data_IF_670143488494
#
_entry.id   IF_670143488494
#
_cell.length_a   1.000
_cell.length_b   1.000
_cell.length_c   1.000
_cell.angle_alpha   90.00
_cell.angle_beta   90.00
_cell.angle_gamma   90.00
#
_symmetry.space_group_name_H-M   'P 1'
#
loop_
_entity.id
_entity.type
_entity.pdbx_description
1 polymer ?
#
# COMPACT_ATOMS: atom_id res chain seq x y z
N UNK A 1 5.12 6.82 -2.50
CA UNK A 1 6.44 6.50 -2.85
C UNK A 1 7.42 7.39 -2.04
N UNK A 2 7.36 8.71 -2.51
CA UNK A 2 7.98 9.60 -2.25
C UNK A 2 8.91 9.89 -1.03
N UNK A 3 8.06 9.80 0.33
CA UNK A 3 7.80 10.49 1.15
C UNK A 3 8.90 9.02 1.97
N UNK A 4 8.67 8.16 1.61
CA UNK A 4 9.20 7.26 2.39
C UNK A 4 10.91 6.98 1.40
N UNK A 5 11.08 6.69 0.41
CA UNK A 5 12.59 7.32 -0.03
C UNK A 5 13.50 8.18 0.34
N UNK A 6 12.84 9.23 0.95
CA UNK A 6 13.54 10.60 0.97
C UNK A 6 13.96 10.38 2.42
N UNK A 7 13.12 9.63 3.25
CA UNK A 7 13.14 9.39 5.05
C UNK A 7 14.07 7.93 4.63
N UNK A 8 14.39 7.47 4.07
CA UNK A 8 15.18 5.84 4.32
C UNK A 8 16.16 5.87 3.07
N UNK A 9 17.28 6.95 3.50
CA UNK A 9 18.41 7.20 1.83
C UNK A 9 19.12 5.45 1.93
N UNK A 10 18.97 4.67 0.98
CA UNK A 10 19.88 3.71 0.57
C UNK A 10 18.38 2.40 0.59
N UNK A 11 17.42 2.62 0.84
CA UNK A 11 16.27 1.46 0.86
C UNK A 11 15.91 1.22 -0.84
N UNK A 12 16.27 -0.16 -1.18
CA UNK A 12 15.25 -0.47 -2.57
C UNK A 12 13.60 -0.89 -2.34
N UNK A 13 12.96 -0.25 -3.10
CA UNK A 13 11.60 -0.45 -3.11
C UNK A 13 11.38 -0.58 -4.71
N UNK A 14 10.55 -1.77 -4.62
CA UNK A 14 10.44 -1.67 -6.56
C UNK A 14 8.90 -2.45 -5.94
N UNK A 15 8.10 -2.55 -7.39
CA UNK A 15 6.95 -3.48 -7.60
C UNK A 15 7.25 -4.68 -8.21
N UNK A 16 6.97 -5.61 -7.34
CA UNK A 16 6.94 -7.26 -7.53
C UNK A 16 5.92 -8.02 -7.81
N UNK A 17 5.65 -8.04 -9.56
CA UNK A 17 5.02 -8.77 -10.52
C UNK A 17 4.52 -9.81 -9.56
N UNK A 18 3.11 -10.09 -9.64
CA UNK A 18 2.80 -11.97 -9.38
C UNK A 18 2.68 -12.98 -10.16
N UNK A 19 3.57 -12.65 -11.07
CA UNK A 19 4.26 -13.68 -12.06
C UNK A 19 5.86 -13.12 -12.75
N UNK A 20 7.19 -13.45 -12.38
CA UNK A 20 7.64 -13.16 -12.74
C UNK A 20 9.53 -13.48 -12.03
N UNK A 21 10.48 -12.80 -12.51
CA UNK A 21 11.56 -12.89 -11.43
C UNK A 21 11.75 -12.02 -10.66
N UNK A 22 12.28 -12.28 -9.40
CA UNK A 22 12.29 -11.34 -8.05
C UNK A 22 13.46 -10.53 -8.21
N UNK A 23 12.81 -9.49 -8.13
CA UNK A 23 13.89 -8.01 -8.91
C UNK A 23 14.97 -7.28 -7.60
N UNK A 24 14.93 -8.00 -6.94
CA UNK A 24 15.77 -7.78 -5.91
C UNK A 24 17.26 -9.04 -5.76
N UNK A 25 18.51 -8.19 -5.39
CA UNK A 25 19.59 -9.12 -5.28
C UNK A 25 19.25 -10.00 -4.62
N UNK A 26 18.74 -10.30 -3.06
CA UNK A 26 18.35 -10.61 -1.88
C UNK A 26 17.26 -11.15 -1.92
N UNK A 27 16.82 -12.17 -1.17
CA UNK A 27 15.46 -12.26 -0.67
C UNK A 27 14.74 -13.34 -1.88
N UNK A 28 13.63 -13.72 -1.69
CA UNK A 28 12.75 -14.37 -2.35
C UNK A 28 11.38 -14.18 -2.42
N UNK A 29 10.28 -14.29 -2.87
CA UNK A 29 9.15 -14.46 -3.28
C UNK A 29 8.59 -15.38 -1.96
N UNK A 30 9.03 -16.49 -1.87
CA UNK A 30 8.45 -17.29 -1.06
C UNK A 30 8.98 -16.56 0.44
N UNK A 31 10.09 -15.83 0.83
CA UNK A 31 10.65 -14.85 1.79
C UNK A 31 9.75 -14.06 2.14
N UNK A 32 9.07 -13.04 0.89
CA UNK A 32 8.20 -12.16 1.22
C UNK A 32 6.97 -12.94 1.41
N UNK A 33 6.44 -13.97 1.31
CA UNK A 33 4.94 -14.46 2.01
C UNK A 33 5.18 -14.75 3.65
N UNK A 34 6.55 -14.74 3.80
CA UNK A 34 6.40 -14.95 5.53
C UNK A 34 6.47 -13.71 6.18
N UNK A 35 6.90 -12.55 5.81
CA UNK A 35 6.39 -11.34 6.33
C UNK A 35 4.89 -11.34 6.57
N UNK A 36 4.36 -11.01 8.30
CA UNK A 36 3.80 -10.18 8.47
C UNK A 36 3.03 -8.92 7.80
N UNK A 37 1.76 -9.13 7.67
CA UNK A 37 1.02 -8.52 6.59
C UNK A 37 0.82 -6.81 7.79
N UNK A 38 1.28 -5.87 7.93
CA UNK A 38 0.66 -4.98 8.30
C UNK A 38 0.20 -3.65 7.84
N UNK A 39 -0.68 -3.66 6.63
CA UNK A 39 -1.07 -2.82 5.89
C UNK A 39 -2.31 -2.40 6.50
N UNK A 40 -3.34 -3.26 6.49
CA UNK A 40 -4.45 -2.67 8.15
C UNK A 40 -3.78 -1.94 8.83
N UNK A 41 -2.79 -2.29 9.68
CA UNK A 41 -2.34 -1.66 10.82
C UNK A 41 -2.12 -0.46 10.72
N UNK A 42 -1.34 0.01 9.56
CA UNK A 42 -0.50 0.65 8.99
C UNK A 42 -1.71 2.08 8.31
N UNK A 43 -2.29 1.29 7.83
CA UNK A 43 -3.88 2.27 7.54
C UNK A 43 -4.62 3.43 8.34
N UNK A 44 -5.31 2.25 9.43
CA UNK A 44 -5.70 2.49 10.87
C UNK A 44 -4.71 3.32 11.78
N UNK A 45 -3.65 3.31 11.73
CA UNK A 45 -2.62 4.59 12.64
C UNK A 45 -2.67 5.64 11.65
N UNK A 46 -2.64 5.63 10.42
CA UNK A 46 -2.89 6.91 9.27
C UNK A 46 -4.17 7.29 9.47
N UNK A 47 -5.05 7.18 9.77
CA UNK A 47 -6.70 7.45 10.08
C UNK A 47 -6.80 7.95 11.43
N UNK A 48 -6.46 6.85 12.26
CA UNK A 48 -6.29 7.56 13.67
C UNK A 48 -5.07 9.07 13.76
N UNK A 49 -4.30 9.32 13.27
CA UNK A 49 -3.47 10.25 12.88
C UNK A 49 -4.01 11.53 12.36
N UNK A 50 -5.46 11.14 11.65
CA UNK A 50 -5.79 12.10 11.11
C UNK A 50 -5.34 13.42 9.43
N UNK A 51 -4.47 11.60 8.74
CA UNK A 51 -3.99 12.03 7.40
C UNK A 51 -4.72 11.56 6.57
N UNK A 52 -5.25 10.57 6.65
CA UNK A 52 -6.22 9.53 5.59
C UNK A 52 -7.59 9.62 6.28
N UNK A 53 -8.54 9.80 5.70
CA UNK A 53 -9.51 9.54 5.65
C UNK A 53 -10.26 8.53 4.62
N UNK A 54 -11.00 7.27 5.47
CA UNK A 54 -11.64 6.27 4.48
C UNK A 54 -13.13 6.29 4.48
N UNK A 55 -12.87 6.65 2.49
CA UNK A 55 -14.44 6.51 2.41
C UNK A 55 -15.13 5.41 1.78
N UNK A 56 -14.49 4.44 2.31
CA UNK A 56 -15.26 2.88 2.43
C UNK A 56 -14.91 2.39 0.63
N UNK A 57 -15.31 1.45 0.17
CA UNK A 57 -15.17 0.75 -0.93
C UNK A 57 -15.53 0.94 -2.08
N UNK A 58 -14.51 0.53 -3.45
CA UNK A 58 -14.95 1.28 -4.65
C UNK A 58 -14.75 -0.41 -5.37
N UNK A 59 -16.23 -0.94 -5.63
CA UNK A 59 -15.88 -2.26 -6.54
C UNK A 59 -15.23 -2.44 -8.05
N UNK A 60 -14.02 -2.77 -7.97
CA UNK A 60 -13.63 -2.58 -9.36
C UNK A 60 -14.03 -3.80 -10.55
N UNK A 61 -14.64 -4.76 -9.34
CA UNK A 61 -15.16 -6.10 -10.41
C UNK A 61 -16.53 -5.97 -9.77
N UNK A 62 -18.08 -6.30 -10.00
CA UNK A 62 -19.36 -6.22 -9.63
C UNK A 62 -19.73 -7.45 -9.29
N UNK A 63 -19.26 -8.33 -10.08
CA UNK A 63 -18.78 -9.93 -10.28
C UNK A 63 -18.83 -10.24 -9.44
N UNK A 64 -17.21 -10.08 -9.13
CA UNK A 64 -16.59 -10.21 -7.77
C UNK A 64 -16.12 -9.23 -6.62
N UNK A 65 -17.06 -9.04 -6.05
CA UNK A 65 -17.33 -7.59 -4.88
C UNK A 65 -16.37 -8.17 -3.71
N UNK A 66 -16.41 -9.34 -3.67
CA UNK A 66 -15.60 -9.90 -2.21
C UNK A 66 -14.13 -9.83 -2.38
N UNK A 67 -13.89 -10.10 -3.32
CA UNK A 67 -12.50 -10.50 -4.20
C UNK A 67 -11.73 -9.24 -4.50
N UNK A 68 -12.28 -8.38 -5.19
CA UNK A 68 -12.14 -7.69 -6.37
C UNK A 68 -12.39 -6.59 -6.30
N UNK A 69 -11.51 -5.44 -4.91
CA UNK A 69 -12.25 -4.14 -4.82
C UNK A 69 -10.66 -3.19 -4.98
N UNK A 70 -11.16 -1.64 -4.53
CA UNK A 70 -10.25 -1.32 -4.09
C UNK A 70 -10.73 0.02 -2.64
N UNK A 71 -10.20 -0.02 -1.53
CA UNK A 71 -10.52 0.87 -0.74
C UNK A 71 -10.18 2.36 -1.16
N UNK A 72 -11.38 3.50 -0.74
CA UNK A 72 -11.20 4.63 -1.22
C UNK A 72 -10.93 5.28 -0.07
N UNK A 73 -9.67 5.41 0.05
CA UNK A 73 -8.46 6.09 1.22
C UNK A 73 -7.66 7.69 0.30
N UNK A 74 -8.66 8.75 1.43
CA UNK A 74 -8.09 9.97 0.74
C UNK A 74 -7.33 10.67 1.50
N UNK A 75 -6.05 11.41 1.79
CA UNK A 75 -5.39 12.36 2.28
C UNK A 75 -5.82 13.35 2.19
N UNK A 76 -6.32 13.95 2.82
CA UNK A 76 -6.88 14.75 3.92
C UNK A 76 -5.95 16.01 3.90
N UNK A 77 -4.35 15.85 3.81
CA UNK A 77 -3.48 16.92 4.12
C UNK A 77 -3.22 17.54 2.44
N UNK A 78 -3.77 16.65 1.54
CA UNK A 78 -3.05 17.31 0.10
C UNK A 78 -4.05 17.80 -0.59
N UNK A 79 -5.55 17.77 0.29
CA UNK A 79 -6.71 18.66 -0.36
C UNK A 79 -6.40 19.99 -0.21
N UNK A 80 -5.56 20.22 0.18
CA UNK A 80 -4.93 22.24 0.05
C UNK A 80 -4.63 22.37 -1.23
N UNK A 81 -5.28 22.60 -2.11
CA UNK A 81 -5.33 24.04 -2.92
C UNK A 81 -4.33 25.29 -1.78
N UNK A 82 -3.77 25.78 -1.92
CA UNK A 82 -3.10 26.94 -1.47
C UNK A 82 -4.71 28.09 -0.93
#
# INVERSE_FOLDING_TARGET
MAWYLATRQGDEVQFVPDQGEWPFPHGSFEEALTYTDVTDLVIQELIGAQILRDDGIEWADTDEPASVYIRALKNIWMDGEP
#
